data_IF_212438409565
#
_entry.id   IF_212438409565
#
_cell.length_a   1.000
_cell.length_b   1.000
_cell.length_c   1.000
_cell.angle_alpha   90.00
_cell.angle_beta   90.00
_cell.angle_gamma   90.00
#
_symmetry.space_group_name_H-M   'P 1'
#
loop_
_entity.id
_entity.type
_entity.pdbx_description
1 polymer ?
#
# COMPACT_ATOMS: atom_id res chain seq x y z
N UNK A 1 21.99 2.59 -7.50
CA UNK A 1 20.47 2.80 -7.13
C UNK A 1 20.16 3.92 -8.18
N UNK A 2 21.05 4.14 -8.92
CA UNK A 2 20.96 5.53 -10.29
C UNK A 2 19.83 5.25 -11.15
N UNK A 3 19.42 4.01 -11.46
CA UNK A 3 18.74 3.27 -12.21
C UNK A 3 17.07 3.43 -11.70
N UNK A 4 16.92 3.29 -11.00
CA UNK A 4 15.37 3.45 -10.68
C UNK A 4 15.23 5.56 -10.02
N UNK A 5 15.97 5.42 -9.69
CA UNK A 5 16.17 7.66 -9.77
C UNK A 5 15.53 8.08 -11.04
N UNK A 6 16.07 7.68 -12.22
CA UNK A 6 16.12 7.73 -13.66
C UNK A 6 14.63 7.50 -14.59
N UNK A 7 13.93 6.70 -13.67
CA UNK A 7 12.36 5.88 -14.02
C UNK A 7 11.76 6.91 -14.11
N UNK A 8 10.75 7.51 -15.03
CA UNK A 8 9.71 8.84 -15.04
C UNK A 8 8.39 8.18 -13.58
N UNK A 9 8.06 9.09 -13.16
CA UNK A 9 7.27 8.42 -11.72
C UNK A 9 6.18 7.65 -12.26
N UNK A 10 5.49 8.22 -13.16
CA UNK A 10 4.13 7.15 -13.70
C UNK A 10 4.84 5.40 -13.88
N UNK A 11 6.02 5.24 -14.37
CA UNK A 11 6.15 3.92 -14.85
C UNK A 11 6.10 3.40 -13.72
N UNK A 12 7.17 3.40 -12.26
CA UNK A 12 7.14 3.56 -10.99
C UNK A 12 6.03 3.18 -10.23
N UNK A 13 4.78 4.04 -10.60
CA UNK A 13 3.68 3.64 -9.80
C UNK A 13 3.04 2.14 -11.19
N UNK A 14 3.46 2.34 -12.07
CA UNK A 14 2.78 0.98 -12.96
C UNK A 14 3.35 0.12 -12.77
N UNK A 15 4.26 -0.29 -11.96
CA UNK A 15 5.18 -1.38 -12.00
C UNK A 15 5.08 -1.25 -10.15
N UNK A 16 4.51 -0.45 -9.44
CA UNK A 16 4.24 -1.03 -7.80
C UNK A 16 2.87 -1.41 -8.42
N UNK A 17 1.93 -1.01 -8.81
CA UNK A 17 0.72 -1.38 -9.09
C UNK A 17 0.60 -2.84 -10.08
N UNK A 18 0.84 -3.27 -10.60
CA UNK A 18 1.79 -4.65 -11.65
C UNK A 18 2.10 -5.62 -10.39
N UNK A 19 3.05 -5.12 -9.97
CA UNK A 19 3.86 -6.33 -8.31
C UNK A 19 2.55 -6.57 -7.48
N UNK A 20 1.38 -5.61 -6.99
CA UNK A 20 0.67 -5.46 -6.32
C UNK A 20 -0.71 -6.33 -6.88
N UNK A 21 -0.98 -6.53 -7.71
CA UNK A 21 -1.77 -7.69 -8.81
C UNK A 21 -1.81 -8.75 -8.40
N UNK A 22 0.03 -9.03 -8.72
CA UNK A 22 0.16 -10.38 -8.41
C UNK A 22 0.21 -11.18 -6.66
N UNK A 23 -0.39 -9.96 -5.89
CA UNK A 23 -0.40 -10.49 -4.45
C UNK A 23 -1.74 -11.17 -4.16
N UNK A 24 -2.88 -11.17 -4.88
CA UNK A 24 -3.97 -11.62 -4.78
C UNK A 24 -3.88 -12.86 -5.45
N UNK A 25 -3.25 -12.98 -6.96
CA UNK A 25 -3.45 -14.40 -7.26
C UNK A 25 -2.19 -15.44 -6.34
N UNK A 26 -1.48 -14.78 -5.58
CA UNK A 26 -0.56 -15.94 -4.84
C UNK A 26 -1.29 -16.35 -3.69
N UNK A 27 -2.17 -15.25 -3.40
CA UNK A 27 -2.90 -15.81 -1.92
C UNK A 27 -3.75 -16.98 -2.33
N UNK A 28 -4.63 -16.69 -3.65
CA UNK A 28 -5.44 -17.55 -3.91
C UNK A 28 -4.90 -18.65 -5.02
N UNK A 29 -3.74 -19.33 -5.06
CA UNK A 29 -3.02 -20.32 -5.78
C UNK A 29 -2.89 -21.35 -4.62
N UNK A 30 -2.67 -20.66 -3.45
CA UNK A 30 -2.09 -21.75 -2.19
C UNK A 30 -3.68 -22.22 -1.80
N UNK A 31 -3.88 -22.94 -2.40
CA UNK A 31 -4.95 -24.66 -2.37
C UNK A 31 -4.60 -25.21 -0.73
N UNK A 32 -5.24 -25.58 0.13
CA UNK A 32 -4.93 -26.54 1.47
C UNK A 32 -3.92 -25.62 2.20
N UNK A 33 -3.01 -24.08 2.22
CA UNK A 33 -2.99 -23.75 2.72
C UNK A 33 -3.81 -22.73 4.08
N UNK A 34 -3.32 -22.87 5.08
CA UNK A 34 -4.26 -22.34 6.07
C UNK A 34 -4.13 -20.52 6.22
N UNK A 35 -4.83 -19.76 6.41
CA UNK A 35 -4.87 -18.41 6.61
C UNK A 35 -3.42 -17.69 7.18
N UNK A 36 -3.19 -18.74 8.49
CA UNK A 36 -1.82 -18.54 9.42
C UNK A 36 -0.54 -18.38 8.55
N UNK A 37 -0.48 -19.78 8.15
CA UNK A 37 0.37 -20.24 6.84
C UNK A 37 0.86 -18.58 5.78
N UNK A 38 -0.49 -18.60 5.11
CA UNK A 38 -0.04 -17.27 4.15
C UNK A 38 0.36 -16.12 4.76
N UNK A 39 -0.28 -15.51 5.99
CA UNK A 39 0.08 -14.46 6.64
C UNK A 39 1.66 -14.91 6.91
N UNK A 40 1.77 -15.47 7.74
CA UNK A 40 3.43 -15.31 8.39
C UNK A 40 4.17 -15.39 6.91
N UNK A 41 3.63 -16.33 6.13
CA UNK A 41 5.26 -16.28 4.93
C UNK A 41 4.85 -14.94 4.11
N UNK A 42 3.99 -14.72 3.48
CA UNK A 42 3.78 -13.29 3.07
C UNK A 42 4.47 -11.11 4.11
N UNK A 43 4.17 -12.06 5.45
CA UNK A 43 5.16 -10.60 6.17
C UNK A 43 6.32 -11.23 6.43
N UNK A 44 6.54 -12.44 6.55
CA UNK A 44 8.33 -12.66 6.69
C UNK A 44 8.97 -11.95 4.59
N UNK A 45 8.11 -12.73 4.17
CA UNK A 45 9.00 -12.00 3.01
C UNK A 45 8.76 -10.51 2.72
N UNK A 46 8.06 -9.76 2.88
CA UNK A 46 7.79 -8.63 2.95
C UNK A 46 8.92 -7.84 3.66
N UNK A 47 8.74 -8.29 5.29
CA UNK A 47 9.88 -7.89 6.31
C UNK A 47 10.87 -7.54 5.55
N UNK A 48 11.76 -8.98 5.04
CA UNK A 48 12.91 -9.26 4.75
C UNK A 48 13.08 -8.02 3.60
N UNK A 49 11.79 -8.21 2.87
CA UNK A 49 12.22 -7.52 1.46
C UNK A 49 12.56 -5.77 1.96
N UNK A 50 11.68 -5.05 2.71
CA UNK A 50 11.62 -3.86 3.42
C UNK A 50 13.15 -3.77 4.16
N UNK A 51 13.69 -4.66 5.07
CA UNK A 51 14.55 -4.58 5.86
C UNK A 51 16.23 -4.39 4.60
N UNK A 52 15.82 -5.69 3.94
CA UNK A 52 17.24 -5.28 2.86
C UNK A 52 17.64 -3.86 2.10
N UNK A 53 15.81 -3.24 1.64
CA UNK A 53 15.80 -2.24 0.89
C UNK A 53 16.31 -1.28 1.84
N UNK A 54 16.29 -1.02 3.05
CA UNK A 54 16.22 -0.09 4.42
C UNK A 54 17.68 -0.16 4.27
N UNK A 55 18.28 -1.52 4.31
CA UNK A 55 19.85 -2.06 4.80
C UNK A 55 20.86 -1.21 3.32
N UNK A 56 20.08 -1.77 2.64
CA UNK A 56 21.06 -0.66 1.24
C UNK A 56 21.33 0.45 1.20
N UNK A 57 19.28 1.20 0.89
CA UNK A 57 19.71 2.68 0.72
C UNK A 57 20.05 3.58 2.39
N UNK A 58 19.88 2.99 3.48
CA UNK A 58 20.36 3.76 4.32
C UNK A 58 21.93 3.21 5.41
N UNK A 59 22.20 2.13 5.16
CA UNK A 59 23.43 1.46 5.59
C UNK A 59 23.18 1.72 6.93
N UNK A 60 24.26 2.09 7.35
CA UNK A 60 24.38 2.28 9.09
C UNK A 60 23.26 3.42 9.76
N UNK A 61 22.81 4.26 9.11
CA UNK A 61 21.71 5.09 9.43
C UNK A 61 20.56 4.19 9.49
N UNK A 62 20.21 3.27 9.01
CA UNK A 62 18.67 2.26 9.21
C UNK A 62 18.27 2.39 10.59
N UNK A 63 19.59 1.76 11.72
CA UNK A 63 19.08 2.12 13.55
C UNK A 63 18.78 3.21 13.72
N UNK A 64 19.50 4.07 13.11
CA UNK A 64 19.29 5.30 13.94
C UNK A 64 17.97 5.93 13.18
N UNK A 65 17.39 6.03 12.45
CA UNK A 65 16.17 6.12 11.42
C UNK A 65 14.99 5.36 12.42
N UNK A 66 15.23 4.03 12.84
CA UNK A 66 14.09 3.46 13.21
C UNK A 66 13.88 4.04 14.80
N UNK A 67 15.16 4.25 15.21
CA UNK A 67 15.00 4.76 17.08
C UNK A 67 14.49 6.08 17.11
N UNK A 68 14.75 7.15 15.80
CA UNK A 68 14.26 8.33 15.75
C UNK A 68 12.57 8.51 15.26
N UNK A 69 12.26 7.03 14.54
CA UNK A 69 10.83 7.26 14.67
C UNK A 69 9.59 7.09 16.22
N UNK A 70 10.46 6.42 17.05
CA UNK A 70 10.06 7.06 18.59
C UNK A 70 8.56 5.60 18.20
N UNK A 71 7.87 6.39 19.35
CA UNK A 71 6.36 5.82 19.97
C UNK A 71 5.38 6.31 18.82
N UNK A 72 5.25 7.46 17.83
CA UNK A 72 4.39 7.39 16.58
C UNK A 72 4.57 6.65 15.71
N UNK A 73 5.93 6.59 15.53
CA UNK A 73 6.43 4.97 14.07
C UNK A 73 6.31 3.87 14.50
N UNK A 74 5.85 3.59 15.91
CA UNK A 74 5.53 2.26 16.34
C UNK A 74 3.96 2.17 16.75
N UNK A 75 3.29 2.85 16.88
CA UNK A 75 2.08 2.76 17.13
C UNK A 75 1.46 3.06 15.22
N UNK A 76 2.31 3.63 14.53
CA UNK A 76 2.01 3.60 13.40
C UNK A 76 2.14 1.87 12.62
N UNK A 77 3.02 1.78 12.99
CA UNK A 77 3.45 0.09 12.30
C UNK A 77 2.61 -0.97 12.76
N UNK A 78 1.66 -1.02 13.95
CA UNK A 78 0.35 -1.76 14.76
C UNK A 78 -0.30 -1.30 13.92
N UNK A 79 -0.95 -0.42 13.52
CA UNK A 79 -2.17 0.06 13.05
C UNK A 79 -2.01 -0.34 11.23
N UNK A 80 -0.65 -0.34 10.75
CA UNK A 80 -0.20 -0.47 9.57
C UNK A 80 -0.15 -2.36 9.66
N UNK A 81 -0.10 -3.23 10.48
CA UNK A 81 -0.32 -4.65 10.51
C UNK A 81 -1.04 -4.71 10.54
N UNK A 82 -2.40 -4.76 11.46
CA UNK A 82 -4.29 -4.91 11.57
C UNK A 82 -4.07 -4.61 10.22
N UNK A 83 -4.36 -3.55 9.38
CA UNK A 83 -4.74 -3.34 8.18
C UNK A 83 -3.93 -4.38 6.88
N UNK A 84 -2.96 -5.09 6.99
CA UNK A 84 -2.41 -5.71 6.36
C UNK A 84 -2.84 -7.66 6.35
N UNK A 85 -3.52 -7.59 7.75
CA UNK A 85 -4.22 -8.33 8.11
C UNK A 85 -5.22 -8.57 7.96
N UNK A 86 -5.99 -7.54 7.64
CA UNK A 86 -7.74 -7.43 7.60
C UNK A 86 -7.34 -7.02 5.89
N UNK A 87 -6.49 -7.17 4.81
CA UNK A 87 -6.82 -7.49 4.05
C UNK A 87 -6.20 -9.00 3.36
N UNK A 88 -5.09 -9.99 3.84
CA UNK A 88 -5.06 -10.50 4.07
C UNK A 88 -6.40 -12.06 4.17
N UNK A 89 -6.84 -11.52 5.16
CA UNK A 89 -8.48 -12.32 5.84
C UNK A 89 -9.24 -12.01 4.76
N UNK A 90 -9.67 -10.89 4.32
CA UNK A 90 -10.63 -10.35 3.28
C UNK A 90 -10.61 -11.56 2.05
N UNK A 91 -8.88 -11.40 1.52
CA UNK A 91 -9.03 -11.96 0.18
C UNK A 91 -9.09 -13.55 0.34
N UNK A 92 -8.68 -14.15 2.06
CA UNK A 92 -9.17 -15.68 2.10
C UNK A 92 -10.22 -16.25 1.89
N UNK A 93 -11.53 -14.78 2.82
CA UNK A 93 -12.75 -15.64 3.21
C UNK A 93 -13.10 -14.83 1.56
N UNK A 94 -13.11 -13.96 0.56
CA UNK A 94 -13.86 -13.61 -0.10
C UNK A 94 -13.25 -13.43 -1.40
N UNK A 95 -13.72 -12.92 -2.85
CA UNK A 95 -13.38 -12.76 -3.93
C UNK A 95 -12.08 -11.78 -3.66
N UNK A 96 -11.02 -11.78 -5.26
CA UNK A 96 -10.43 -10.96 -4.92
C UNK A 96 -10.96 -9.58 -5.78
N UNK A 97 -11.47 -10.20 -6.23
CA UNK A 97 -12.57 -8.69 -7.23
C UNK A 97 -13.43 -7.59 -5.61
N UNK A 98 -13.93 -8.48 -4.89
CA UNK A 98 -14.58 -7.51 -3.94
C UNK A 98 -14.21 -7.37 -2.83
N UNK A 99 -12.66 -7.36 -2.17
CA UNK A 99 -11.31 -7.03 -1.61
C UNK A 99 -11.12 -5.86 -2.34
N UNK A 100 -10.49 -5.71 -3.24
CA UNK A 100 -10.08 -4.75 -3.95
C UNK A 100 -11.18 -4.03 -4.35
N UNK A 101 -12.65 -4.32 -4.59
CA UNK A 101 -13.54 -3.39 -4.73
C UNK A 101 -13.52 -2.22 -3.51
N UNK A 102 -13.98 -2.81 -2.67
CA UNK A 102 -14.23 -2.14 -0.82
C UNK A 102 -12.65 -1.38 -0.52
N UNK A 103 -11.53 -1.70 -0.94
CA UNK A 103 -10.30 -1.05 -1.16
C UNK A 103 -10.38 0.03 -1.71
N UNK A 104 -11.22 0.16 -3.25
CA UNK A 104 -11.01 0.79 -3.76
C UNK A 104 -11.63 2.56 -2.85
N UNK A 105 -12.68 1.79 -2.46
CA UNK A 105 -13.87 3.18 -1.46
C UNK A 105 -12.58 3.49 -0.16
N UNK A 106 -11.47 3.11 -0.05
CA UNK A 106 -10.04 3.77 0.65
C UNK A 106 -10.11 5.47 0.42
N UNK A 107 -10.17 5.70 -0.79
CA UNK A 107 -9.90 6.48 -1.46
C UNK A 107 -10.77 7.72 -1.05
N UNK A 108 -11.74 7.40 -0.99
CA UNK A 108 -13.25 8.40 -0.54
C UNK A 108 -13.30 8.41 0.74
N UNK A 109 -12.87 7.81 1.84
CA UNK A 109 -12.61 8.08 2.87
C UNK A 109 -11.38 8.63 3.53
N UNK A 110 -10.08 8.74 2.97
CA UNK A 110 -8.88 9.76 2.80
C UNK A 110 -9.46 11.08 1.79
N UNK A 111 -10.44 10.70 1.60
CA UNK A 111 -10.83 12.26 1.04
C UNK A 111 -11.81 12.95 2.40
N UNK A 112 -12.44 11.86 2.24
CA UNK A 112 -13.12 12.66 3.80
C UNK A 112 -12.87 13.06 5.06
N UNK A 113 -11.82 12.35 5.29
CA UNK A 113 -10.96 12.50 6.53
C UNK A 113 -9.80 13.87 6.01
N UNK A 114 -9.26 13.70 5.18
CA UNK A 114 -8.55 14.73 5.00
C UNK A 114 -9.04 16.41 4.91
N UNK A 115 -10.41 16.11 4.43
CA UNK A 115 -10.95 17.72 4.56
C UNK A 115 -11.95 17.88 5.80
N UNK A 116 -12.14 17.18 6.90
CA UNK A 116 -12.44 17.37 8.13
C UNK A 116 -11.53 17.01 9.23
N UNK A 117 -10.33 16.56 9.09
CA UNK A 117 -9.56 16.04 9.48
C UNK A 117 -8.28 17.22 9.84
N UNK A 118 -7.58 17.10 8.25
CA UNK A 118 -6.23 18.03 8.03
C UNK A 118 -6.97 19.42 7.75
N UNK A 119 -8.18 19.36 7.48
CA UNK A 119 -8.81 21.06 6.73
C UNK A 119 -7.89 20.72 5.40
N UNK A 120 -7.76 20.01 4.74
CA UNK A 120 -7.04 20.11 3.52
C UNK A 120 -8.18 20.37 2.42
N UNK A 121 -8.44 21.38 1.41
CA UNK A 121 -8.86 22.25 0.74
C UNK A 121 -9.04 20.92 -0.51
N UNK A 122 -10.43 19.92 -0.42
CA UNK A 122 -9.97 19.28 -1.85
C UNK A 122 -9.90 19.74 -3.17
N UNK A 123 -8.50 19.95 -3.57
CA UNK A 123 -7.65 20.35 -4.45
C UNK A 123 -8.18 19.99 -5.93
N UNK A 124 -8.34 21.45 -6.71
CA UNK A 124 -9.24 21.31 -8.06
C UNK A 124 -9.10 20.24 -9.23
N UNK A 125 -8.03 18.95 -8.49
CA UNK A 125 -7.14 18.12 -9.54
C UNK A 125 -8.71 17.37 -9.97
N UNK A 126 -9.54 16.73 -9.03
CA UNK A 126 -10.63 16.05 -9.36
C UNK A 126 -11.73 17.12 -10.30
N UNK A 127 -11.56 18.22 -10.44
CA UNK A 127 -12.45 19.08 -11.33
C UNK A 127 -11.83 18.96 -12.57
N UNK A 128 -10.71 18.85 -12.73
CA UNK A 128 -9.94 18.72 -14.01
C UNK A 128 -10.32 18.00 -15.07
N UNK A 129 -10.72 16.18 -13.88
CA UNK A 129 -10.89 15.09 -14.89
C UNK A 129 -12.80 15.21 -15.25
N UNK A 130 -13.46 15.98 -14.43
CA UNK A 130 -14.76 15.84 -14.88
C UNK A 130 -15.14 16.71 -15.91
N UNK A 131 -13.77 18.31 -15.84
CA UNK A 131 -14.23 19.29 -17.02
C UNK A 131 -13.89 18.74 -18.63
N UNK A 132 -12.48 17.91 -18.20
CA UNK A 132 -12.44 17.80 -19.66
C UNK A 132 -13.37 16.04 -20.00
N UNK A 133 -14.34 16.21 -19.62
CA UNK A 133 -14.90 15.32 -20.53
C UNK A 133 -16.23 15.83 -20.66
N UNK A 134 -16.89 17.07 -20.38
CA UNK A 134 -17.93 17.89 -20.41
C UNK A 134 -17.20 18.65 -21.99
N UNK A 135 -16.09 19.08 -21.97
CA UNK A 135 -15.85 19.84 -23.47
C UNK A 135 -15.28 19.12 -24.59
N UNK A 136 -16.04 17.53 -24.19
CA UNK A 136 -15.87 16.56 -25.54
C UNK A 136 -17.08 16.17 -26.26
N UNK A 137 -18.16 17.00 -25.77
CA UNK A 137 -19.58 17.22 -26.48
C UNK A 137 -19.82 18.74 -27.03
#
# INVERSE_FOLDING_TARGET
MTFIRNLPGPLLIFLGALSLSFGGLIVKSFEGATLWQILFWRSLFFSLTVLAFLIISYKRETLVSFYKSGLPGFIGGIILSFGFCGYVFAMYNTTVANTNFIISLQILFLAIFGYFFLKEKISSVSYTHLRAHETLN
#
